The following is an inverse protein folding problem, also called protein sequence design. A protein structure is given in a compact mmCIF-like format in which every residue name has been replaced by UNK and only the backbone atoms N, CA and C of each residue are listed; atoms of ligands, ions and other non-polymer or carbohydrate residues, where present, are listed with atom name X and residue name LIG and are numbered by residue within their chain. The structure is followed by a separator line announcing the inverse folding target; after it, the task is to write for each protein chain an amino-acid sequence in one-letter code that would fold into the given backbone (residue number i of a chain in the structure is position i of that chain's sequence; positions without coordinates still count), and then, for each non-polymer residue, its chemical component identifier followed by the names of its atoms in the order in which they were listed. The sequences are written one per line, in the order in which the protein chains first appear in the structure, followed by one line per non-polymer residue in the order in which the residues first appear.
data_IF_127224176727
#
_entry.id   IF_127224176727
#
_cell.length_a   1.000
_cell.length_b   1.000
_cell.length_c   1.000
_cell.angle_alpha   90.00
_cell.angle_beta   90.00
_cell.angle_gamma   90.00
#
_symmetry.space_group_name_H-M   'P 1'
#
loop_
_entity.id
_entity.type
_entity.pdbx_description
1 polymer ?
#
# COMPACT_ATOMS: atom_id res chain seq x y z
N UNK A 1 -34.16 -58.60 12.94
CA UNK A 1 -33.92 -56.98 13.03
C UNK A 1 -32.70 -56.61 12.83
N UNK A 2 -32.27 -55.85 11.94
CA UNK A 2 -30.96 -55.43 11.42
C UNK A 2 -31.28 -53.81 11.34
N UNK A 3 -30.62 -53.18 13.17
CA UNK A 3 -30.81 -51.53 13.26
C UNK A 3 -29.65 -51.08 12.55
N UNK A 4 -29.59 -50.20 10.93
CA UNK A 4 -28.90 -49.54 10.78
C UNK A 4 -28.47 -48.23 11.44
N UNK A 5 -27.66 -47.85 11.46
CA UNK A 5 -27.09 -46.33 12.10
C UNK A 5 -27.36 -45.14 11.71
N UNK A 6 -28.22 -44.30 11.90
CA UNK A 6 -28.07 -42.70 11.26
C UNK A 6 -27.14 -42.44 11.06
N UNK A 7 -26.29 -42.12 10.39
CA UNK A 7 -24.98 -41.02 10.28
C UNK A 7 -25.61 -39.78 10.35
N UNK A 8 -25.24 -38.85 10.86
CA UNK A 8 -25.62 -37.28 10.98
C UNK A 8 -24.59 -37.03 10.34
N UNK A 9 -24.89 -36.72 9.32
CA UNK A 9 -24.03 -35.80 7.82
C UNK A 9 -23.99 -34.06 8.50
N UNK A 10 -22.46 -33.71 9.62
CA UNK A 10 -23.16 -32.47 10.09
C UNK A 10 -22.12 -31.42 8.47
N UNK A 11 -23.28 -30.95 8.13
CA UNK A 11 -22.79 -29.78 7.16
C UNK A 11 -22.29 -28.87 7.97
N UNK A 12 -20.84 -28.62 7.69
CA UNK A 12 -20.02 -27.69 8.20
C UNK A 12 -20.28 -26.43 7.15
N UNK A 13 -21.16 -25.46 7.84
CA UNK A 13 -21.31 -23.96 7.23
C UNK A 13 -20.35 -23.29 6.97
N UNK A 14 -19.58 -23.23 5.47
CA UNK A 14 -18.76 -22.37 5.26
C UNK A 14 -19.00 -21.06 5.82
N UNK A 15 -18.10 -19.93 6.55
CA UNK A 15 -18.08 -19.16 7.03
C UNK A 15 -18.43 -17.90 5.68
N UNK A 16 -19.10 -17.20 6.03
CA UNK A 16 -20.23 -16.24 4.95
C UNK A 16 -18.82 -15.13 5.50
N UNK A 17 -18.43 -15.34 4.27
CA UNK A 17 -17.13 -14.14 3.64
C UNK A 17 -17.81 -13.22 2.85
N UNK A 18 -17.64 -11.82 3.91
CA UNK A 18 -18.42 -10.47 3.46
C UNK A 18 -17.86 -10.10 1.92
N UNK A 19 -18.42 -9.50 1.11
CA UNK A 19 -18.08 -9.13 -0.33
C UNK A 19 -16.32 -8.64 -0.16
N UNK A 20 -16.11 -9.15 -0.84
CA UNK A 20 -14.60 -7.86 -1.30
C UNK A 20 -14.62 -6.21 -1.26
N UNK A 21 -14.29 -5.55 -0.06
CA UNK A 21 -14.35 -4.03 -0.30
C UNK A 21 -13.78 -4.17 -1.51
N UNK A 22 -14.48 -2.79 -2.80
CA UNK A 22 -13.46 -1.95 -3.30
C UNK A 22 -11.82 -1.23 -2.86
N UNK A 23 -10.48 -1.46 -3.65
CA UNK A 23 -10.02 -0.82 -3.52
C UNK A 23 -9.41 0.70 -2.89
N UNK A 24 -10.05 1.37 -3.51
CA UNK A 24 -10.45 2.64 -3.65
C UNK A 24 -12.15 2.54 -3.29
N UNK A 25 -12.72 3.51 -2.27
CA UNK A 25 -13.97 4.10 -1.61
C UNK A 25 -14.04 5.16 -1.83
N UNK A 26 -15.48 5.74 -2.15
CA UNK A 26 -15.65 6.84 -1.95
C UNK A 26 -16.31 7.31 -0.46
N UNK A 27 -16.00 8.92 -0.27
CA UNK A 27 -16.89 9.20 1.18
C UNK A 27 -18.28 8.79 1.71
N UNK A 28 -18.81 8.56 0.33
CA UNK A 28 -20.31 8.11 0.55
C UNK A 28 -20.23 6.59 1.15
N UNK A 29 -19.57 5.89 0.53
CA UNK A 29 -19.57 4.77 0.85
C UNK A 29 -19.23 4.33 2.37
N UNK A 30 -17.65 5.08 2.45
CA UNK A 30 -17.44 4.70 4.19
C UNK A 30 -18.48 5.57 4.77
N UNK A 31 -19.16 6.79 4.90
CA UNK A 31 -20.38 7.15 5.24
C UNK A 31 -21.71 6.13 5.84
N UNK A 32 -21.94 5.23 4.80
CA UNK A 32 -22.64 4.14 4.22
C UNK A 32 -22.39 3.19 5.87
N UNK A 33 -21.44 3.28 5.74
CA UNK A 33 -19.99 1.93 6.42
C UNK A 33 -19.95 2.15 7.86
N UNK A 34 -19.59 2.94 7.91
CA UNK A 34 -19.13 4.02 9.11
C UNK A 34 -19.31 3.46 10.49
N UNK A 35 -20.37 2.67 10.59
CA UNK A 35 -21.04 1.85 11.79
C UNK A 35 -21.23 0.50 11.76
N UNK A 36 -20.39 -0.36 10.77
CA UNK A 36 -20.60 -1.38 10.25
C UNK A 36 -19.06 -2.33 11.72
N UNK A 37 -19.99 -3.46 12.11
CA UNK A 37 -19.02 -4.02 12.75
C UNK A 37 -17.76 -4.57 11.93
N UNK A 38 -17.02 -4.89 12.77
CA UNK A 38 -15.32 -4.55 12.15
C UNK A 38 -14.60 -4.06 11.46
N UNK A 39 -15.49 -2.80 10.87
CA UNK A 39 -15.06 -2.01 10.34
C UNK A 39 -14.06 -0.87 11.00
N UNK A 40 -12.52 -1.11 10.84
CA UNK A 40 -11.54 -0.01 11.18
C UNK A 40 -10.71 0.62 10.57
N UNK A 41 -11.08 1.71 10.86
CA UNK A 41 -10.81 3.17 9.84
C UNK A 41 -9.04 4.06 10.56
N UNK A 42 -8.46 4.17 9.90
CA UNK A 42 -7.18 4.41 9.89
C UNK A 42 -6.67 6.04 9.54
N UNK A 43 -6.15 6.64 10.33
CA UNK A 43 -5.97 8.43 9.75
C UNK A 43 -4.42 7.94 9.15
N UNK A 44 -3.71 8.39 8.61
CA UNK A 44 -2.68 7.79 8.24
C UNK A 44 -1.55 8.83 8.47
N UNK A 45 -0.59 9.02 8.92
CA UNK A 45 -0.11 10.70 9.57
C UNK A 45 1.65 10.15 9.95
N UNK A 46 2.17 11.17 10.48
CA UNK A 46 2.96 11.22 11.02
C UNK A 46 3.18 11.99 12.68
N UNK A 47 4.45 12.50 13.11
CA UNK A 47 4.59 12.94 13.80
C UNK A 47 4.41 14.09 14.03
N UNK A 48 4.38 14.61 12.76
CA UNK A 48 4.03 16.07 12.47
C UNK A 48 2.47 16.33 12.05
N UNK A 49 2.22 15.47 11.47
CA UNK A 49 0.42 15.25 11.12
C UNK A 49 -0.29 14.90 12.22
N UNK A 50 0.22 14.37 13.38
CA UNK A 50 -0.27 13.61 14.45
C UNK A 50 -1.54 14.71 15.35
N UNK A 51 -1.29 16.13 15.27
CA UNK A 51 -1.85 17.30 15.68
C UNK A 51 -3.13 17.37 15.07
N UNK A 52 -3.16 17.41 13.79
CA UNK A 52 -4.06 17.62 12.96
C UNK A 52 -5.65 16.31 13.23
N UNK A 53 -4.77 15.43 13.34
CA UNK A 53 -5.21 13.78 14.06
C UNK A 53 -6.51 14.54 15.30
N UNK A 54 -5.16 15.05 16.46
CA UNK A 54 -5.91 14.82 17.75
C UNK A 54 -7.43 16.41 17.51
N UNK A 55 -6.57 17.09 16.32
CA UNK A 55 -7.78 18.44 16.81
C UNK A 55 -9.05 17.83 15.42
N UNK A 56 -9.07 17.27 14.58
CA UNK A 56 -10.30 16.79 13.57
C UNK A 56 -9.78 15.39 12.53
N UNK A 57 -10.84 14.57 12.82
CA UNK A 57 -10.65 13.22 12.03
C UNK A 57 -11.93 12.80 12.15
N UNK A 58 -12.27 11.51 11.00
CA UNK A 58 -13.11 11.01 10.72
C UNK A 58 -13.61 9.95 12.11
N UNK A 59 -15.40 10.02 12.49
CA UNK A 59 -15.34 9.74 13.60
C UNK A 59 -14.85 8.19 13.66
N UNK A 60 -14.54 8.06 14.81
CA UNK A 60 -14.05 6.24 15.26
C UNK A 60 -12.72 6.06 14.52
N UNK A 61 -12.45 7.24 13.94
CA UNK A 61 -10.42 7.16 13.21
C UNK A 61 -9.90 6.62 14.01
N UNK A 62 -8.69 5.49 13.71
CA UNK A 62 -7.46 5.57 14.71
C UNK A 62 -6.64 6.51 13.73
N UNK A 63 -5.61 6.64 14.62
CA UNK A 63 -4.10 7.01 13.93
C UNK A 63 -3.11 6.16 13.93
N UNK A 64 -3.21 5.84 12.51
CA UNK A 64 -1.37 5.15 11.95
C UNK A 64 -0.34 5.56 11.17
N UNK A 65 0.59 5.60 12.31
CA UNK A 65 2.42 5.63 11.97
C UNK A 65 2.99 4.79 11.05
N UNK A 66 2.48 4.50 9.47
CA UNK A 66 3.18 3.57 8.99
C UNK A 66 4.91 3.89 8.96
N UNK A 67 5.38 4.72 8.82
CA UNK A 67 7.17 4.90 8.85
C UNK A 67 7.68 4.49 10.16
N UNK A 68 6.70 4.67 11.34
CA UNK A 68 7.37 3.73 12.18
C UNK A 68 7.08 2.75 12.90
N UNK A 69 5.41 2.70 12.75
CA UNK A 69 4.53 1.41 13.13
C UNK A 69 4.59 0.15 12.17
N UNK A 70 4.72 0.55 10.69
CA UNK A 70 5.21 -0.48 9.92
C UNK A 70 6.65 -0.48 8.90
N UNK A 71 7.36 -0.33 9.68
CA UNK A 71 8.82 -0.26 8.97
C UNK A 71 9.36 -0.57 9.93
N UNK A 72 10.71 -1.23 9.82
CA UNK A 72 12.15 -1.61 10.55
C UNK A 72 12.68 -0.27 11.11
N UNK A 73 13.25 -0.20 12.25
CA UNK A 73 13.43 0.80 13.13
C UNK A 73 14.88 1.88 12.41
N UNK A 74 14.87 2.45 12.33
CA UNK A 74 15.95 3.13 11.58
C UNK A 74 17.27 3.26 12.06
N UNK A 75 17.76 2.30 11.08
CA UNK A 75 19.71 1.97 11.74
C UNK A 75 20.79 2.71 11.16
N UNK A 76 21.56 2.89 11.35
CA UNK A 76 22.78 3.33 10.60
C UNK A 76 23.34 2.41 9.46
N UNK A 77 23.66 2.86 8.33
CA UNK A 77 24.00 1.92 7.59
C UNK A 77 23.15 0.68 7.03
N UNK A 78 21.52 0.79 7.27
CA UNK A 78 20.33 -0.56 7.14
C UNK A 78 19.72 0.10 5.65
N UNK A 79 18.93 -0.29 5.15
CA UNK A 79 18.15 0.21 4.19
C UNK A 79 16.65 1.04 4.90
N UNK A 80 16.20 1.90 4.90
CA UNK A 80 15.53 1.96 5.61
C UNK A 80 14.04 1.99 5.17
N UNK A 81 12.72 2.10 5.67
CA UNK A 81 11.46 1.42 5.34
C UNK A 81 10.76 0.23 5.03
N UNK A 82 12.10 -1.14 5.72
CA UNK A 82 11.89 -1.92 5.19
C UNK A 82 10.63 -2.85 5.84
N UNK A 83 9.88 -4.14 5.11
CA UNK A 83 8.88 -4.50 5.78
C UNK A 83 9.49 -4.93 7.01
N UNK A 84 9.17 -4.93 8.25
CA UNK A 84 9.25 -5.74 9.58
C UNK A 84 8.81 -6.60 9.40
N UNK A 85 9.48 -7.73 10.65
CA UNK A 85 8.86 -9.44 10.80
C UNK A 85 7.13 -9.34 10.69
N UNK A 86 7.10 -10.44 10.28
CA UNK A 86 5.72 -10.81 10.42
C UNK A 86 5.08 -10.73 11.84
N UNK A 87 5.60 -10.91 13.01
CA UNK A 87 5.52 -10.98 14.64
C UNK A 87 5.06 -9.46 15.20
N UNK A 88 5.94 -8.42 14.69
CA UNK A 88 6.16 -6.87 15.12
C UNK A 88 4.72 -6.44 14.26
N UNK A 89 4.73 -7.02 12.84
CA UNK A 89 3.08 -6.21 11.88
C UNK A 89 2.05 -6.82 12.78
N UNK A 90 1.80 -7.69 13.24
CA UNK A 90 0.82 -8.68 13.77
C UNK A 90 0.33 -7.98 15.01
N UNK A 91 1.62 -8.02 16.22
CA UNK A 91 1.29 -7.15 17.21
C UNK A 91 0.36 -5.74 17.41
N UNK A 92 1.20 -4.84 16.28
CA UNK A 92 0.47 -3.54 15.64
C UNK A 92 -0.84 -3.80 14.96
N UNK A 93 -0.75 -4.52 14.66
CA UNK A 93 -2.77 -4.62 13.60
C UNK A 93 -3.37 -5.12 15.15
N UNK A 94 -3.12 -6.51 16.00
CA UNK A 94 -3.98 -6.71 16.91
C UNK A 94 -4.17 -5.22 17.89
N UNK A 95 -3.18 -5.08 18.45
CA UNK A 95 -3.39 -3.53 19.34
C UNK A 95 -4.33 -2.57 18.81
N UNK A 96 -4.46 -2.40 17.51
CA UNK A 96 -5.55 -1.61 16.69
C UNK A 96 -6.74 -2.19 16.52
N UNK A 97 -6.73 -3.00 17.33
CA UNK A 97 -8.31 -3.65 16.86
C UNK A 97 -8.56 -4.72 16.13
N UNK A 98 -7.41 -4.65 14.82
CA UNK A 98 -7.57 -5.81 13.71
C UNK A 98 -7.66 -7.37 14.40
N UNK A 99 -8.53 -7.51 13.74
CA UNK A 99 -9.20 -8.92 13.71
C UNK A 99 -9.28 -9.99 12.12
N UNK A 100 -9.48 -11.23 12.58
CA UNK A 100 -9.91 -12.06 10.92
C UNK A 100 -10.39 -11.62 10.07
N UNK A 101 -11.88 -10.96 10.89
CA UNK A 101 -13.15 -10.57 9.68
C UNK A 101 -12.92 -9.07 9.62
N UNK A 102 -12.22 -8.43 10.50
CA UNK A 102 -11.40 -6.94 10.34
C UNK A 102 -11.97 -6.18 8.53
N UNK A 103 -12.86 -5.35 8.75
CA UNK A 103 -12.39 -4.55 7.25
C UNK A 103 -11.73 -3.39 7.24
N UNK A 104 -11.08 -2.89 7.06
CA UNK A 104 -9.80 -1.50 7.11
C UNK A 104 -10.30 -0.42 5.64
N UNK A 105 -10.55 1.04 5.93
CA UNK A 105 -10.03 2.10 5.71
C UNK A 105 -9.26 2.99 5.94
N UNK A 106 -8.42 3.10 4.75
CA UNK A 106 -7.14 4.11 4.87
C UNK A 106 -7.55 5.07 4.67
N UNK A 107 -7.21 6.45 5.26
CA UNK A 107 -7.28 7.78 4.87
C UNK A 107 -6.32 8.16 5.18
N UNK A 108 -5.92 9.71 4.23
CA UNK A 108 -4.59 10.82 4.38
C UNK A 108 -5.41 11.56 4.77
N UNK A 109 -4.25 12.24 5.18
CA UNK A 109 -4.84 14.29 5.72
C UNK A 109 -3.62 14.84 5.35
N UNK A 110 -3.98 16.48 4.49
CA UNK A 110 -2.57 16.97 4.31
C UNK A 110 -2.27 16.27 3.02
N UNK A 111 -2.90 15.56 2.18
CA UNK A 111 -2.38 14.92 0.82
C UNK A 111 -0.92 13.69 1.10
N UNK A 112 -1.34 13.02 2.26
CA UNK A 112 -0.34 12.15 2.73
C UNK A 112 -0.03 10.99 2.21
N UNK A 113 -0.05 10.62 0.90
CA UNK A 113 -0.60 9.53 0.14
C UNK A 113 0.26 8.41 -0.10
N UNK A 114 1.24 8.73 -0.65
CA UNK A 114 2.79 7.71 0.25
C UNK A 114 2.70 7.32 1.10
N UNK A 115 2.52 7.43 2.06
CA UNK A 115 2.19 6.62 3.44
C UNK A 115 1.40 5.70 3.77
N UNK A 116 0.31 6.46 2.79
CA UNK A 116 -1.14 5.91 2.78
C UNK A 116 -1.09 4.31 2.06
N UNK A 117 -0.78 4.84 1.18
CA UNK A 117 -0.83 3.51 0.10
C UNK A 117 0.14 2.32 0.58
N UNK A 118 1.62 2.71 1.31
CA UNK A 118 2.61 2.13 2.10
C UNK A 118 1.84 0.88 2.53
N UNK A 119 0.93 1.71 3.71
CA UNK A 119 0.41 0.96 4.65
C UNK A 119 -0.72 0.31 3.93
N UNK A 120 -1.11 0.45 3.14
CA UNK A 120 -2.43 0.00 2.23
C UNK A 120 -1.46 -2.01 1.55
N UNK A 121 0.06 -1.44 1.47
CA UNK A 121 0.54 -2.31 1.17
C UNK A 121 1.53 -3.57 1.89
N UNK A 122 1.15 -2.98 3.03
CA UNK A 122 1.47 -3.81 4.24
C UNK A 122 0.55 -4.79 4.51
N UNK A 123 -0.54 -3.91 4.65
CA UNK A 123 -1.88 -5.31 5.14
C UNK A 123 -2.40 -6.09 4.05
N UNK A 124 -2.06 -5.50 2.74
CA UNK A 124 -2.18 -6.63 1.46
C UNK A 124 -0.93 -7.96 1.91
N UNK A 125 -0.06 -7.61 2.11
CA UNK A 125 1.00 -8.13 2.56
C UNK A 125 1.06 -9.16 3.92
N UNK A 126 0.09 -8.82 4.49
CA UNK A 126 -0.13 -9.72 5.99
C UNK A 126 -1.40 -10.32 5.51
N UNK A 127 -1.78 -10.34 4.82
CA UNK A 127 -2.82 -11.28 3.88
C UNK A 127 -4.53 -10.54 4.47
N UNK A 128 -4.03 -9.21 4.19
CA UNK A 128 -6.18 -8.97 4.46
C UNK A 128 -6.29 -8.13 3.16
N UNK A 129 -5.63 -8.83 2.14
CA UNK A 129 -6.30 -8.17 0.89
C UNK A 129 -7.50 -8.44 0.34
N UNK A 130 -8.46 -7.57 -0.24
CA UNK A 130 -10.23 -7.46 -0.40
C UNK A 130 -10.53 -7.04 0.61
N UNK A 131 -9.97 -6.71 1.48
CA UNK A 131 -10.43 -6.07 2.55
C UNK A 131 -10.26 -5.09 3.17
N UNK A 132 -9.12 -4.67 2.37
CA UNK A 132 -8.39 -3.50 2.61
C UNK A 132 -8.75 -2.26 1.18
N UNK A 133 -9.05 -1.26 1.84
CA UNK A 133 -9.33 0.06 1.38
C UNK A 133 -8.52 1.31 1.68
N UNK A 134 -8.28 2.06 0.16
CA UNK A 134 -8.26 3.57 0.86
C UNK A 134 -9.17 4.54 0.33
N UNK A 135 -9.67 5.84 1.22
CA UNK A 135 -10.75 6.77 0.89
C UNK A 135 -10.59 7.45 -0.15
N UNK A 136 -10.63 7.57 -1.14
CA UNK A 136 -10.49 8.83 -2.31
C UNK A 136 -10.70 10.13 -1.94
N UNK A 137 -9.45 10.79 -1.92
CA UNK A 137 -9.74 12.46 -1.43
C UNK A 137 -8.92 12.61 0.04
N UNK A 138 -9.23 11.60 0.45
CA UNK A 138 -9.28 11.57 1.94
C UNK A 138 -10.04 12.46 3.02
N UNK A 139 -9.62 12.72 4.45
CA UNK A 139 -9.80 13.99 4.59
C UNK A 139 -10.49 15.10 4.71
N UNK A 140 -9.48 15.68 3.25
CA UNK A 140 -10.26 16.78 2.39
C UNK A 140 -11.63 16.23 2.08
N UNK A 141 -11.57 15.71 1.32
CA UNK A 141 -12.93 15.20 0.32
C UNK A 141 -14.01 14.77 1.55
N UNK A 142 -13.99 14.38 2.26
CA UNK A 142 -14.68 14.07 3.42
C UNK A 142 -15.13 15.06 4.17
N UNK A 143 -14.45 16.71 4.73
CA UNK A 143 -14.67 17.58 4.74
C UNK A 143 -15.61 18.62 3.80
N UNK A 144 -15.10 18.27 2.86
CA UNK A 144 -15.36 19.68 1.56
C UNK A 144 -16.98 18.78 1.07
N UNK A 145 -17.60 17.42 1.54
CA UNK A 145 -18.96 17.28 1.35
C UNK A 145 -19.06 17.46 3.19
N UNK A 146 -18.60 17.76 3.59
CA UNK A 146 -19.57 18.67 5.26
C UNK A 146 -20.34 17.61 6.28
N UNK A 147 -19.34 16.37 6.02
CA UNK A 147 -19.29 15.30 7.01
C UNK A 147 -18.61 15.62 7.82
N UNK A 148 -19.41 14.87 9.28
CA UNK A 148 -19.33 15.24 10.77
C UNK A 148 -17.88 14.71 10.73
N UNK A 149 -17.37 15.18 11.78
CA UNK A 149 -15.19 15.03 12.20
C UNK A 149 -15.84 14.63 13.50
N UNK A 150 -14.76 14.66 14.64
CA UNK A 150 -14.50 14.22 15.70
C UNK A 150 -13.14 14.55 16.04
N UNK A 151 -13.10 14.66 17.60
CA UNK A 151 -11.17 15.33 18.10
C UNK A 151 -11.41 14.28 19.45
N UNK A 152 -12.70 13.54 19.18
CA UNK A 152 -12.64 12.58 20.10
C UNK A 152 -11.64 11.48 19.55
N UNK A 153 -10.90 10.65 20.60
CA UNK A 153 -10.07 9.51 20.61
C UNK A 153 -11.16 7.96 20.92
N UNK A 154 -11.02 7.43 19.45
CA UNK A 154 -11.96 5.83 19.63
C UNK A 154 -11.21 4.99 21.07
N UNK A 155 -12.70 4.49 21.48
CA UNK A 155 -12.09 3.29 22.20
C UNK A 155 -11.87 2.03 21.45
N UNK A 156 -10.55 1.71 21.42
CA UNK A 156 -10.13 0.69 21.11
C UNK A 156 -9.82 -1.17 21.89
N UNK A 157 -10.47 -1.89 21.19
CA UNK A 157 -9.92 -3.17 22.07
C UNK A 157 -9.05 -4.07 21.02
N UNK A 158 -8.70 -4.58 21.48
CA UNK A 158 -7.32 -5.55 20.87
C UNK A 158 -8.19 -6.48 20.23
N UNK A 159 -7.43 -6.81 19.05
CA UNK A 159 -8.28 -7.92 18.01
C UNK A 159 -7.34 -9.01 18.22
N UNK A 160 -7.76 -9.75 17.23
CA UNK A 160 -6.90 -11.33 17.14
C UNK A 160 -6.94 -11.31 15.76
N UNK A 161 -5.50 -11.09 14.98
CA UNK A 161 -5.26 -11.60 13.68
C UNK A 161 -4.10 -12.92 13.12
N UNK A 162 -4.12 -13.27 12.68
CA UNK A 162 -4.24 -14.54 11.87
C UNK A 162 -3.09 -14.15 10.59
N UNK A 163 -1.94 -13.86 10.64
CA UNK A 163 -1.30 -13.25 9.84
C UNK A 163 -1.05 -14.64 8.46
N UNK A 164 -1.21 -14.20 7.61
CA UNK A 164 -0.93 -14.78 5.88
C UNK A 164 -0.07 -14.17 5.35
N UNK A 165 1.40 -14.09 5.34
CA UNK A 165 1.71 -13.04 4.72
C UNK A 165 2.21 -13.72 2.80
N UNK A 166 1.75 -12.56 2.61
CA UNK A 166 2.16 -12.97 0.70
C UNK A 166 3.65 -12.44 0.53
N UNK A 167 4.26 -12.89 0.26
CA UNK A 167 5.68 -13.00 -0.19
C UNK A 167 5.91 -12.80 -1.02
N UNK A 168 4.61 -13.65 -2.01
CA UNK A 168 4.96 -12.96 -3.86
C UNK A 168 4.76 -11.38 -4.24
N UNK A 169 3.90 -10.77 -2.89
CA UNK A 169 4.35 -9.24 -3.11
C UNK A 169 5.12 -8.57 -3.84
N UNK A 170 6.67 -9.25 -2.76
CA UNK A 170 7.68 -8.34 -2.66
C UNK A 170 8.29 -8.73 -3.78
N UNK A 171 9.44 -7.97 -4.04
CA UNK A 171 10.67 -8.28 -4.96
C UNK A 171 11.55 -7.83 -4.29
N UNK A 172 13.11 -8.55 -4.50
CA UNK A 172 14.65 -7.96 -4.12
C UNK A 172 15.26 -7.82 -5.36
N UNK A 173 16.43 -7.03 -4.82
CA UNK A 173 17.37 -7.09 -5.88
C UNK A 173 17.97 -8.37 -6.75
N UNK A 174 17.78 -9.26 -6.48
CA UNK A 174 17.92 -10.82 -7.30
C UNK A 174 16.60 -10.84 -7.98
N UNK A 175 15.74 -11.23 -7.60
CA UNK A 175 14.59 -10.97 -8.61
C UNK A 175 14.35 -10.23 -9.52
N UNK A 176 14.65 -8.78 -8.93
CA UNK A 176 14.73 -7.26 -10.19
C UNK A 176 16.04 -7.69 -11.33
N UNK A 177 17.12 -8.27 -10.30
CA UNK A 177 18.07 -8.03 -11.62
C UNK A 177 17.94 -9.76 -12.50
N UNK A 178 17.33 -10.73 -11.98
CA UNK A 178 16.93 -11.74 -13.26
C UNK A 178 15.92 -11.18 -14.08
N UNK A 179 15.28 -10.47 -13.87
CA UNK A 179 13.79 -9.94 -14.44
C UNK A 179 14.23 -8.99 -15.74
N UNK A 180 15.66 -7.95 -15.56
CA UNK A 180 15.61 -6.81 -16.41
C UNK A 180 15.74 -6.90 -18.01
N UNK A 181 15.59 -8.40 -18.42
CA UNK A 181 15.72 -8.54 -20.11
C UNK A 181 14.27 -9.01 -19.91
N UNK A 182 13.57 -9.29 -19.35
CA UNK A 182 12.06 -10.68 -19.37
C UNK A 182 11.19 -9.62 -19.47
N UNK A 183 10.74 -9.96 -20.85
CA UNK A 183 9.29 -9.49 -21.44
C UNK A 183 8.28 -9.38 -20.89
N UNK A 184 8.16 -10.60 -20.07
CA UNK A 184 6.79 -10.44 -18.86
C UNK A 184 6.90 -9.45 -17.58
N UNK A 185 7.80 -9.08 -17.71
CA UNK A 185 8.34 -8.49 -16.45
C UNK A 185 8.71 -6.74 -16.83
N UNK A 186 7.97 -5.83 -16.22
CA UNK A 186 8.52 -4.44 -16.63
C UNK A 186 8.55 -3.97 -15.14
N UNK A 187 9.84 -3.09 -15.27
CA UNK A 187 10.19 -2.91 -14.04
C UNK A 187 10.24 -1.30 -14.36
N UNK A 188 9.17 -0.36 -12.63
CA UNK A 188 8.99 0.75 -13.07
C UNK A 188 9.79 2.05 -11.68
N UNK A 189 10.62 2.63 -12.46
CA UNK A 189 10.67 3.74 -11.38
C UNK A 189 9.68 4.73 -10.90
N UNK A 190 9.21 4.84 -9.89
CA UNK A 190 8.07 5.86 -9.11
C UNK A 190 8.58 7.31 -9.03
N UNK A 191 9.91 7.21 -9.32
CA UNK A 191 10.56 8.69 -8.25
C UNK A 191 10.48 9.67 -9.48
N UNK A 192 10.72 11.04 -9.00
CA UNK A 192 10.83 12.32 -10.08
C UNK A 192 11.72 12.10 -11.05
N UNK A 193 10.70 12.89 -12.19
CA UNK A 193 12.04 12.43 -13.50
C UNK A 193 13.62 13.18 -13.84
N UNK A 194 13.86 13.40 -13.11
CA UNK A 194 14.76 14.65 -12.58
C UNK A 194 16.47 13.33 -11.99
N UNK A 195 15.64 12.22 -10.99
CA UNK A 195 16.28 11.23 -10.43
C UNK A 195 16.33 10.24 -11.49
N UNK A 196 15.03 9.90 -12.07
CA UNK A 196 15.21 8.81 -13.28
C UNK A 196 16.38 9.09 -14.41
N UNK A 197 16.42 10.85 -14.42
CA UNK A 197 17.22 11.09 -15.66
C UNK A 197 18.76 11.37 -15.18
N UNK A 198 18.98 10.88 -14.23
CA UNK A 198 20.40 11.02 -13.70
C UNK A 198 20.60 12.22 -13.15
N UNK A 199 19.63 13.60 -12.89
CA UNK A 199 19.95 15.18 -13.31
C UNK A 199 20.17 15.17 -11.66
N UNK A 200 19.25 14.46 -10.66
CA UNK A 200 19.33 14.86 -9.07
C UNK A 200 20.07 13.29 -8.46
N UNK A 201 20.64 13.21 -7.53
CA UNK A 201 21.10 12.08 -7.04
C UNK A 201 20.70 12.07 -5.90
N UNK A 202 20.22 10.84 -4.94
CA UNK A 202 19.87 10.96 -3.50
C UNK A 202 20.69 9.45 -3.00
N UNK A 203 20.91 8.50 -3.42
CA UNK A 203 21.68 7.43 -2.93
C UNK A 203 23.22 7.21 -3.49
N UNK A 204 23.71 8.33 -3.85
CA UNK A 204 25.20 8.08 -4.44
C UNK A 204 25.32 7.68 -6.16
N UNK A 205 24.62 7.28 -6.43
CA UNK A 205 24.52 6.99 -8.11
C UNK A 205 22.97 7.33 -8.68
N UNK A 206 23.98 8.45 -10.10
CA UNK A 206 22.84 8.83 -10.68
C UNK A 206 21.79 7.62 -11.87
N UNK A 207 21.08 8.24 -12.01
CA UNK A 207 19.97 7.45 -12.87
C UNK A 207 18.89 6.51 -12.24
N UNK A 208 18.58 5.05 -13.30
CA UNK A 208 17.58 3.93 -12.32
C UNK A 208 17.90 2.87 -13.25
N UNK A 209 16.83 2.28 -12.59
CA UNK A 209 17.63 0.13 -13.26
C UNK A 209 17.65 0.41 -14.81
N UNK A 210 18.45 -0.23 -15.02
CA UNK A 210 18.32 -0.58 -16.29
C UNK A 210 16.94 -1.12 -17.04
N UNK A 211 16.69 -0.34 -18.02
CA UNK A 211 15.90 -0.52 -18.96
C UNK A 211 14.35 -0.75 -18.03
N UNK A 212 14.35 0.25 -17.19
CA UNK A 212 12.77 0.70 -16.12
C UNK A 212 12.27 1.36 -16.78
N UNK A 213 10.76 1.39 -16.58
CA UNK A 213 10.17 2.57 -17.22
C UNK A 213 10.15 3.40 -16.12
N UNK A 214 9.54 4.81 -16.48
CA UNK A 214 9.40 5.77 -15.38
C UNK A 214 7.67 6.12 -15.57
N UNK A 215 7.35 6.15 -14.40
CA UNK A 215 5.98 6.52 -13.76
C UNK A 215 6.37 7.30 -12.69
N UNK A 216 6.73 8.73 -12.67
CA UNK A 216 6.42 9.55 -11.43
C UNK A 216 4.98 9.61 -10.55
N UNK A 217 4.98 9.26 -9.35
CA UNK A 217 4.01 9.04 -8.18
C UNK A 217 3.48 10.03 -8.21
N UNK A 218 3.58 11.17 -8.32
CA UNK A 218 3.27 12.66 -8.49
C UNK A 218 1.93 12.49 -9.43
N UNK A 219 2.00 11.53 -10.43
CA UNK A 219 1.09 11.68 -11.39
C UNK A 219 0.03 10.51 -11.36
N UNK A 220 -0.12 9.83 -10.40
CA UNK A 220 -1.30 9.22 -9.93
C UNK A 220 -2.53 9.92 -9.23
N UNK A 221 -2.27 10.63 -8.58
CA UNK A 221 -3.29 12.02 -7.94
C UNK A 221 -3.39 12.77 -8.31
N UNK A 222 -4.75 13.38 -8.67
CA UNK A 222 -4.60 14.74 -8.91
C UNK A 222 -4.29 16.18 -8.00
N UNK A 223 -4.49 17.27 -8.33
CA UNK A 223 -4.71 18.40 -7.33
C UNK A 223 -5.47 18.39 -5.82
N UNK A 224 -6.70 17.80 -6.15
CA UNK A 224 -7.68 17.53 -4.84
C UNK A 224 -6.99 16.14 -4.43
N UNK A 225 -6.24 15.39 -4.51
CA UNK A 225 -5.76 14.43 -3.86
C UNK A 225 -6.60 13.12 -4.34
N UNK A 226 -7.62 13.32 -4.81
CA UNK A 226 -7.94 11.84 -5.69
C UNK A 226 -7.17 11.40 -6.84
N UNK A 227 -7.55 9.62 -6.72
CA UNK A 227 -6.80 8.98 -7.59
C UNK A 227 -7.51 9.52 -8.95
N UNK A 228 -6.45 9.71 -10.07
CA UNK A 228 -6.75 9.91 -11.20
C UNK A 228 -7.51 8.79 -12.02
N UNK A 229 -8.27 9.27 -12.74
CA UNK A 229 -9.61 8.11 -13.37
C UNK A 229 -8.31 6.77 -14.24
N UNK A 230 -8.96 5.64 -13.80
CA UNK A 230 -8.99 4.14 -14.39
C UNK A 230 -8.18 4.55 -16.34
N UNK A 231 -8.84 5.43 -16.74
CA UNK A 231 -8.12 5.26 -18.29
C UNK A 231 -7.26 6.08 -18.01
N UNK A 232 -7.21 7.27 -17.12
CA UNK A 232 -6.12 8.39 -17.52
C UNK A 232 -4.72 7.39 -16.96
N UNK A 233 -5.38 6.48 -15.85
CA UNK A 233 -3.52 5.62 -15.65
C UNK A 233 -3.17 4.54 -16.26
N UNK A 234 -4.43 4.20 -16.61
CA UNK A 234 -3.79 2.87 -18.15
C UNK A 234 -3.26 4.00 -19.11
N UNK A 235 -3.51 4.78 -19.82
CA UNK A 235 -2.86 5.83 -21.06
C UNK A 235 -1.36 6.09 -20.23
N UNK A 236 -1.13 6.59 -18.95
CA UNK A 236 0.01 6.58 -18.54
C UNK A 236 0.52 5.94 -18.55
N UNK A 237 0.69 4.62 -18.15
CA UNK A 237 1.19 3.16 -18.06
C UNK A 237 1.44 2.46 -19.42
N UNK A 238 0.21 2.76 -20.12
CA UNK A 238 1.04 2.45 -21.96
C UNK A 238 1.96 3.49 -22.00
N UNK A 239 1.60 4.57 -22.46
CA UNK A 239 2.85 5.61 -22.41
C UNK A 239 4.25 5.37 -21.49
N UNK A 240 4.09 4.47 -20.80
CA UNK A 240 5.48 4.16 -19.94
C UNK A 240 6.07 2.83 -20.72
N UNK A 241 5.49 2.27 -21.89
CA UNK A 241 5.73 1.33 -22.55
C UNK A 241 4.75 -0.23 -21.38
N UNK A 242 4.08 0.34 -20.95
CA UNK A 242 3.59 -1.21 -19.93
C UNK A 242 2.42 -1.76 -20.60
N UNK A 243 2.55 -3.00 -20.42
CA UNK A 243 1.66 -3.55 -21.56
C UNK A 243 0.93 -4.65 -20.86
N UNK A 244 -0.49 -4.70 -21.15
CA UNK A 244 -0.97 -5.76 -20.52
C UNK A 244 -0.57 -6.93 -20.24
N UNK A 245 -0.71 -7.92 -19.53
CA UNK A 245 -0.43 -9.33 -19.04
C UNK A 245 1.32 -9.13 -18.37
N UNK A 246 1.37 -7.94 -18.26
CA UNK A 246 3.00 -8.27 -18.12
C UNK A 246 2.85 -8.04 -16.08
N UNK A 247 3.84 -8.33 -15.39
CA UNK A 247 4.23 -8.69 -14.25
C UNK A 247 4.55 -6.81 -13.62
N UNK A 248 3.83 -5.98 -13.17
CA UNK A 248 4.66 -4.61 -12.97
C UNK A 248 5.40 -5.27 -11.80
N UNK A 249 6.91 -4.61 -11.76
CA UNK A 249 7.26 -4.49 -10.14
C UNK A 249 7.79 -2.81 -10.09
N UNK A 250 7.54 -2.28 -9.26
CA UNK A 250 7.89 -0.91 -8.40
C UNK A 250 8.70 -0.66 -7.84
N UNK A 251 9.56 0.56 -7.67
CA UNK A 251 10.49 1.24 -6.96
C UNK A 251 10.79 2.47 -6.94
N UNK A 252 11.43 2.88 -5.75
CA UNK A 252 11.41 4.25 -6.02
C UNK A 252 12.75 4.58 -5.24
N UNK A 253 13.13 5.40 -4.34
CA UNK A 253 14.35 5.81 -3.89
C UNK A 253 14.14 4.38 -2.14
N UNK A 254 13.03 4.14 -1.47
CA UNK A 254 12.78 3.28 -0.17
C UNK A 254 11.42 2.76 0.06
N UNK A 255 11.15 2.31 -1.35
CA UNK A 255 9.99 1.92 -1.28
C UNK A 255 8.71 2.17 -0.99
N UNK A 256 8.67 3.61 -0.53
CA UNK A 256 7.62 4.56 0.02
C UNK A 256 6.31 4.81 -1.04
N UNK A 257 7.22 5.64 -2.40
CA UNK A 257 6.07 6.44 -3.57
C UNK A 257 6.38 5.58 -4.26
N UNK A 258 6.83 4.27 -4.71
CA UNK A 258 6.90 3.07 -5.36
C UNK A 258 5.49 2.38 -5.04
N UNK A 259 4.89 2.21 -3.71
CA UNK A 259 3.83 1.84 -3.28
C UNK A 259 2.77 2.84 -3.92
N UNK A 260 2.98 3.44 -4.07
CA UNK A 260 1.66 4.19 -4.67
C UNK A 260 1.28 4.27 -6.26
N UNK A 261 2.18 3.82 -7.28
CA UNK A 261 2.41 3.37 -8.16
C UNK A 261 2.20 2.00 -8.57
N UNK A 262 2.22 1.08 -7.52
CA UNK A 262 2.16 -0.71 -7.48
C UNK A 262 0.55 -0.23 -6.79
N UNK A 263 -0.04 0.43 -6.16
CA UNK A 263 -1.41 0.43 -5.83
C UNK A 263 -1.91 0.74 -6.91
N UNK A 264 -1.82 1.51 -7.70
CA UNK A 264 -2.32 2.11 -9.20
C UNK A 264 -2.54 0.83 -10.26
N UNK A 265 -1.52 0.35 -10.32
CA UNK A 265 -0.80 -0.89 -11.25
C UNK A 265 -2.38 -1.96 -10.98
N UNK A 266 -2.41 -2.04 -9.21
CA UNK A 266 -3.67 -2.94 -8.65
C UNK A 266 -4.68 -2.86 -9.08
N UNK A 267 -5.30 -1.49 -9.10
CA UNK A 267 -6.27 -0.99 -9.61
C UNK A 267 -6.70 -1.24 -11.60
N UNK A 268 -5.59 -0.98 -12.27
CA UNK A 268 -5.70 -1.12 -13.00
C UNK A 268 -5.28 -2.73 -13.18
N UNK A 269 -5.09 -3.34 -12.16
CA UNK A 269 -5.83 -5.41 -12.52
C UNK A 269 -4.57 -5.87 -13.00
N UNK A 270 -3.14 -5.20 -12.85
CA UNK A 270 -1.81 -5.66 -13.55
C UNK A 270 -1.35 -6.64 -12.17
N UNK A 271 -0.64 -7.79 -12.26
CA UNK A 271 -0.12 -8.43 -11.36
C UNK A 271 1.39 -7.09 -11.04
N UNK A 272 0.91 -7.07 -9.50
CA UNK A 272 2.24 -5.99 -9.19
C UNK A 272 3.33 -6.20 -7.72
N UNK A 273 4.66 -6.38 -7.90
CA UNK A 273 5.48 -6.61 -7.10
C UNK A 273 5.95 -5.16 -6.26
N UNK A 274 5.88 -4.95 -5.21
CA UNK A 274 7.32 -3.38 -4.60
C UNK A 274 8.27 -4.47 -4.62
N UNK A 275 9.53 -3.77 -5.02
CA UNK A 275 10.87 -4.17 -5.05
C UNK A 275 11.07 -3.47 -3.47
N UNK A 276 10.96 -3.57 -2.12
CA UNK A 276 10.93 -2.86 -1.18
C UNK A 276 12.54 -2.17 -1.02
N UNK A 277 13.45 -2.66 -0.77
CA UNK A 277 14.70 -2.37 -0.97
C UNK A 277 15.13 -0.70 -1.57
N UNK A 278 14.40 -0.84 -2.78
CA UNK A 278 13.95 0.01 -3.83
C UNK A 278 15.80 0.56 -4.61
N UNK A 279 15.80 1.87 -5.34
CA UNK A 279 17.24 1.87 -5.66
C UNK A 279 18.32 2.35 -4.13
N UNK A 280 17.75 2.69 -2.85
CA UNK A 280 19.10 2.51 -2.11
C UNK A 280 19.44 1.24 -1.83
N UNK A 281 18.83 0.30 -2.11
CA UNK A 281 19.88 -1.39 -1.97
C UNK A 281 20.60 -1.26 -2.99
N UNK A 282 19.73 -1.24 -4.29
CA UNK A 282 19.95 -1.35 -5.87
C UNK A 282 21.23 -0.68 -6.22
N UNK A 283 21.34 0.94 -5.27
CA UNK A 283 22.48 1.29 -5.53
C UNK A 283 24.30 1.31 -4.72
N UNK A 284 23.80 0.89 -3.76
CA UNK A 284 24.46 0.15 -2.80
C UNK A 284 25.44 -1.13 -3.48
N UNK A 285 24.88 -1.95 -4.58
CA UNK A 285 25.54 -2.58 -5.08
C UNK A 285 26.32 -2.37 -6.61
N UNK A 286 27.81 -2.23 -6.23
CA UNK A 286 28.30 -1.54 -7.52
C UNK A 286 28.05 -2.23 -9.15
N UNK A 287 28.10 -3.79 -9.04
CA UNK A 287 28.17 -4.60 -10.09
C UNK A 287 26.70 -4.71 -10.45
N UNK A 288 25.45 -3.76 -9.99
CA UNK A 288 23.70 -3.69 -10.48
C UNK A 288 23.76 -3.09 -11.26
N UNK A 289 23.27 -3.00 -12.94
CA UNK A 289 23.53 -2.26 -13.87
C UNK A 289 22.46 -0.75 -13.70
N UNK A 290 22.71 0.74 -13.81
CA UNK A 290 22.41 1.63 -14.06
C UNK A 290 22.20 2.54 -15.23
N UNK A 291 20.97 2.85 -15.38
CA UNK A 291 21.00 3.98 -16.67
C UNK A 291 20.74 5.14 -16.56
N UNK A 292 21.47 6.01 -17.23
CA UNK A 292 21.23 7.53 -16.67
C UNK A 292 21.93 8.54 -17.50
N UNK A 293 21.87 9.75 -17.53
CA UNK A 293 22.70 11.01 -18.11
C UNK A 293 23.97 10.35 -17.36
N UNK A 294 24.96 10.43 -17.85
CA UNK A 294 26.69 10.83 -17.61
C UNK A 294 26.74 11.46 -17.08
N UNK A 295 27.69 12.08 -15.61
CA UNK A 295 27.80 13.33 -15.60
C UNK A 295 28.45 14.30 -16.29
#
# INVERSE_FOLDING_TARGET
MLTLPLSRLLLALAPFQAPAAPPLVTTTWLADHLHDKGLVVFQIGDRATRAVYDSVHIPGAQFLAPLSEFSTPRVEGALMLELPGVETLDSVLESKGVSDDSRIVLYSARKYFTPTSRAFFTLEYMGLGGRVSILDGGLEAWQAEGRPVSAEAPVVTAGHFTPHPRAELVADAGFVKAHLEDPAVRIVDARDTSFYNGRDTHQGRNGHIKGAASVPFQTIVDSAGKFESPATLMARFAAAGIKEGQTVVTYCHIGQQASLVWFAARLLGFDAKLYDGSFQDWARRAELPVEGRKP
#
